data_IF_887948071522
#
_entry.id   IF_887948071522
#
_cell.length_a   1.000
_cell.length_b   1.000
_cell.length_c   1.000
_cell.angle_alpha   90.00
_cell.angle_beta   90.00
_cell.angle_gamma   90.00
#
_symmetry.space_group_name_H-M   'P 1'
#
loop_
_entity.id
_entity.type
_entity.pdbx_description
1 polymer ?
#
# COMPACT_ATOMS: atom_id res chain seq x y z
N UNK A 1 7.13 9.92 9.77
CA UNK A 1 5.52 9.27 10.60
C UNK A 1 5.81 8.08 10.64
N UNK A 2 5.03 7.46 11.55
CA UNK A 2 4.78 5.83 11.46
C UNK A 2 2.90 6.17 11.89
N UNK A 3 2.37 4.79 10.86
CA UNK A 3 1.13 4.63 11.34
C UNK A 3 0.88 2.66 11.60
N UNK A 4 0.06 2.32 12.01
CA UNK A 4 -0.68 1.17 12.41
C UNK A 4 -1.93 0.87 11.12
N UNK A 5 -1.72 -0.04 9.89
CA UNK A 5 -3.14 -0.48 9.16
C UNK A 5 -3.47 -1.60 9.61
N UNK A 6 -4.62 -1.42 9.96
CA UNK A 6 -5.34 -2.51 9.63
C UNK A 6 -6.10 -2.57 8.90
N UNK A 7 -6.16 -4.17 7.84
CA UNK A 7 -6.81 -4.23 6.83
C UNK A 7 -7.63 -5.60 7.22
N UNK A 8 -8.80 -5.45 7.34
CA UNK A 8 -10.21 -6.84 7.08
C UNK A 8 -9.79 -7.52 6.30
N UNK A 9 -9.98 -8.73 5.95
CA UNK A 9 -9.92 -10.43 5.11
C UNK A 9 -10.59 -9.73 4.07
N UNK A 10 -10.27 -9.65 3.23
CA UNK A 10 -11.76 -9.45 1.78
C UNK A 10 -11.13 -7.83 1.59
N UNK A 11 -11.13 -7.08 2.45
CA UNK A 11 -10.80 -5.52 2.06
C UNK A 11 -9.08 -5.31 1.52
N UNK A 12 -9.18 -3.94 0.87
CA UNK A 12 -8.15 -3.39 -0.11
C UNK A 12 -7.86 -1.94 0.43
N UNK A 13 -6.90 -1.66 0.04
CA UNK A 13 -6.30 -0.14 0.09
C UNK A 13 -6.42 0.25 -1.30
N UNK A 14 -6.12 1.33 -1.50
CA UNK A 14 -6.39 1.85 -2.92
C UNK A 14 -4.77 1.19 -3.26
N UNK A 15 -5.49 1.30 -5.26
CA UNK A 15 -4.00 1.01 -5.72
C UNK A 15 -3.56 2.04 -5.88
N UNK A 16 -1.84 2.68 -5.32
CA UNK A 16 -1.70 3.92 -5.25
C UNK A 16 -0.28 4.14 -5.69
N UNK A 17 0.55 5.91 -5.19
CA UNK A 17 1.79 5.67 -5.49
C UNK A 17 2.26 6.83 -4.71
N UNK A 18 3.23 7.05 -4.67
CA UNK A 18 3.77 8.76 -3.84
C UNK A 18 4.68 9.30 -4.96
N UNK A 19 4.49 10.56 -4.54
CA UNK A 19 5.26 11.35 -5.74
C UNK A 19 6.88 11.49 -5.54
N UNK A 20 6.54 12.19 -3.99
CA UNK A 20 7.98 12.41 -2.95
C UNK A 20 7.89 11.78 -1.83
N UNK A 21 6.77 10.79 -1.07
CA UNK A 21 7.13 9.98 -0.34
C UNK A 21 7.67 9.00 -0.37
N UNK A 22 8.87 8.36 0.31
CA UNK A 22 9.67 7.28 0.30
C UNK A 22 8.63 6.29 2.02
N UNK A 23 8.38 5.71 1.72
CA UNK A 23 7.62 4.55 2.88
C UNK A 23 8.21 2.87 2.89
N UNK A 24 7.87 2.50 3.99
CA UNK A 24 8.18 0.87 4.35
C UNK A 24 7.09 0.72 5.38
N UNK A 25 6.85 -0.83 4.53
CA UNK A 25 6.03 -1.80 5.50
C UNK A 25 6.94 -2.92 6.00
N UNK A 26 6.04 -3.02 7.25
CA UNK A 26 6.01 -4.45 8.40
C UNK A 26 4.86 -5.25 8.09
N UNK A 27 4.82 -6.45 7.89
CA UNK A 27 3.90 -7.18 7.74
C UNK A 27 3.90 -7.47 9.44
N UNK A 28 3.57 -6.93 10.42
CA UNK A 28 3.52 -7.57 12.02
C UNK A 28 2.39 -9.07 11.94
N UNK A 29 0.88 -9.03 11.44
CA UNK A 29 0.66 -9.95 11.70
C UNK A 29 -0.24 -10.24 10.64
N UNK A 30 -1.30 -11.63 10.00
CA UNK A 30 -2.06 -11.53 8.92
C UNK A 30 -1.44 -12.09 7.65
N UNK A 31 -2.06 -12.32 6.44
CA UNK A 31 -1.86 -12.89 5.49
C UNK A 31 -2.59 -11.89 4.06
N UNK A 32 -1.92 -11.57 3.20
CA UNK A 32 -2.54 -10.32 2.29
C UNK A 32 -1.88 -11.12 0.57
N UNK A 33 -2.49 -10.55 -0.45
CA UNK A 33 -1.84 -10.10 -1.58
C UNK A 33 -1.15 -8.53 -1.40
N UNK A 34 0.61 -8.69 -2.07
CA UNK A 34 0.57 -7.66 -2.40
C UNK A 34 0.61 -7.33 -3.99
N UNK A 35 0.02 -6.09 -4.61
CA UNK A 35 0.73 -5.94 -6.16
C UNK A 35 1.54 -4.64 -5.74
N UNK A 36 2.61 -4.89 -6.70
CA UNK A 36 3.74 -3.68 -7.04
C UNK A 36 4.12 -3.92 -8.64
N UNK A 37 4.55 -2.80 -8.87
CA UNK A 37 5.20 -2.44 -10.06
C UNK A 37 5.80 -0.71 -10.28
N UNK A 38 5.68 -0.59 -11.64
CA UNK A 38 6.24 0.95 -11.43
C UNK A 38 5.11 1.90 -12.48
N UNK A 39 5.18 3.19 -12.22
CA UNK A 39 3.93 4.43 -13.12
C UNK A 39 4.14 3.48 -14.30
N UNK A 40 3.27 3.59 -15.14
CA UNK A 40 3.38 3.23 -16.52
C UNK A 40 3.71 1.84 -16.95
N UNK A 41 3.86 0.92 -15.84
CA UNK A 41 3.57 -0.32 -16.18
C UNK A 41 2.71 -1.45 -16.14
N UNK A 42 2.46 -1.59 -17.45
CA UNK A 42 1.03 -2.74 -17.68
C UNK A 42 0.58 -3.60 -16.88
N UNK A 43 0.99 -4.41 -16.46
CA UNK A 43 1.37 -5.82 -15.18
C UNK A 43 2.11 -5.33 -14.04
N UNK A 44 1.16 -5.62 -13.06
CA UNK A 44 1.93 -5.59 -11.44
C UNK A 44 2.23 -7.05 -11.50
N UNK A 45 3.34 -6.90 -10.92
CA UNK A 45 3.71 -8.14 -10.07
C UNK A 45 3.06 -8.75 -8.46
N UNK A 46 2.52 -10.06 -8.46
CA UNK A 46 1.83 -10.46 -7.21
C UNK A 46 2.51 -11.34 -6.56
N UNK A 47 2.67 -11.26 -5.10
CA UNK A 47 2.78 -11.87 -4.02
C UNK A 47 2.27 -12.21 -3.22
N UNK A 48 2.18 -13.30 -2.44
CA UNK A 48 0.91 -13.54 -0.70
C UNK A 48 2.24 -13.57 -0.47
N UNK A 49 1.84 -12.30 0.76
CA UNK A 49 2.92 -12.12 2.11
C UNK A 49 2.18 -11.83 3.23
N UNK A 50 3.28 -12.22 3.89
CA UNK A 50 2.71 -12.72 5.22
C UNK A 50 3.49 -12.19 6.74
N UNK A 51 3.33 -12.19 8.34
CA UNK A 51 4.01 -11.78 9.06
C UNK A 51 5.36 -11.84 8.84
N UNK A 52 6.00 -10.86 8.83
CA UNK A 52 7.61 -10.74 9.13
C UNK A 52 8.00 -10.15 7.81
N UNK A 53 7.19 -10.22 6.72
CA UNK A 53 7.31 -10.06 5.11
C UNK A 53 7.51 -7.93 5.87
N UNK A 54 8.72 -7.47 4.45
CA UNK A 54 9.09 -6.04 4.82
C UNK A 54 9.09 -5.51 3.30
N UNK A 55 8.81 -4.36 2.96
CA UNK A 55 9.13 -3.66 1.91
C UNK A 55 9.27 -2.16 1.80
N UNK A 56 9.86 -1.99 1.21
CA UNK A 56 9.99 -0.60 1.01
C UNK A 56 9.61 0.08 -0.22
N UNK A 57 8.87 1.34 -0.43
CA UNK A 57 8.03 2.11 -1.59
C UNK A 57 8.94 3.00 -2.00
N UNK A 58 9.79 3.31 -2.98
CA UNK A 58 10.35 4.83 -3.72
C UNK A 58 9.53 5.57 -4.30
N UNK A 59 9.52 6.91 -4.31
CA UNK A 59 8.72 7.38 -5.24
C UNK A 59 8.60 6.96 -6.09
N UNK A 60 6.94 6.98 -6.76
CA UNK A 60 7.02 6.04 -8.08
C UNK A 60 6.46 4.67 -8.09
N UNK A 61 6.61 3.77 -6.80
CA UNK A 61 6.17 2.47 -6.41
C UNK A 61 4.82 1.97 -6.47
N UNK A 62 4.40 1.71 -7.70
CA UNK A 62 3.07 1.26 -7.15
C UNK A 62 2.43 0.31 -6.68
N UNK A 63 1.84 0.53 -5.75
CA UNK A 63 1.37 -0.58 -4.74
C UNK A 63 0.10 -0.79 -4.12
N UNK A 64 -0.26 -2.13 -3.89
CA UNK A 64 -1.71 -2.31 -3.39
C UNK A 64 -1.86 -3.49 -2.37
N UNK A 65 -2.13 -3.50 -0.93
CA UNK A 65 -2.21 -4.68 -0.47
C UNK A 65 -4.02 -5.10 -0.43
N UNK A 66 -4.25 -6.31 -0.32
CA UNK A 66 -5.50 -6.58 -0.14
C UNK A 66 -5.70 -8.15 0.81
N UNK A 67 -6.32 -8.11 1.76
CA UNK A 67 -5.99 -8.71 2.79
C UNK A 67 -6.58 -10.23 2.59
N UNK A 68 -5.68 -11.38 2.76
CA UNK A 68 -6.37 -12.34 2.34
C UNK A 68 -6.69 -13.03 3.99
N UNK A 69 -6.11 -12.39 4.93
CA UNK A 69 -6.92 -12.51 6.06
C UNK A 69 -6.07 -11.33 6.93
N UNK A 70 -7.34 -11.08 8.10
CA UNK A 70 -6.93 -9.82 9.24
C UNK A 70 -5.78 -9.20 9.04
N UNK A 71 -5.25 -8.51 8.37
CA UNK A 71 -3.46 -7.97 8.30
C UNK A 71 -3.06 -7.13 9.40
N UNK A 72 -2.30 -6.76 9.88
CA UNK A 72 -1.92 -5.39 10.70
C UNK A 72 -0.61 -5.27 9.70
N UNK A 73 -0.55 -4.29 9.15
CA UNK A 73 0.99 -3.27 8.96
C UNK A 73 1.19 -1.86 9.54
N UNK A 74 2.63 -2.57 9.57
CA UNK A 74 3.25 -1.44 10.38
C UNK A 74 4.17 0.01 8.95
N UNK A 75 3.32 1.06 9.19
CA UNK A 75 4.32 1.42 8.18
C UNK A 75 4.74 2.94 9.09
N UNK A 76 6.08 3.20 8.50
CA UNK A 76 6.89 4.15 8.46
C UNK A 76 7.36 4.84 6.95
N UNK A 77 7.27 6.46 7.22
CA UNK A 77 7.63 6.88 5.92
C UNK A 77 8.23 8.28 6.73
N UNK A 78 8.64 9.25 5.11
CA UNK A 78 8.89 10.80 5.06
C UNK A 78 7.59 11.51 5.44
N UNK A 79 7.49 12.66 5.76
CA UNK A 79 6.55 13.68 6.05
C UNK A 79 5.30 13.78 5.39
N UNK A 80 5.25 13.68 3.79
CA UNK A 80 4.74 14.13 2.87
C UNK A 80 3.19 12.78 3.18
N UNK A 81 2.61 13.36 4.05
CA UNK A 81 0.91 12.12 4.21
C UNK A 81 0.16 12.24 3.18
N UNK A 82 0.24 13.60 2.10
CA UNK A 82 -1.30 14.19 1.02
C UNK A 82 -0.80 13.64 0.19
N UNK A 83 0.71 13.02 -0.02
CA UNK A 83 1.14 12.99 -1.61
C UNK A 83 1.19 11.61 -2.05
N UNK A 84 -0.80 11.13 -1.53
CA UNK A 84 -1.14 9.73 -2.35
C UNK A 84 -1.50 10.38 -3.67
N UNK A 85 -1.09 9.41 -4.64
CA UNK A 85 -2.01 9.94 -5.84
C UNK A 85 -2.94 7.68 -6.01
N UNK A 86 -4.13 8.22 -5.70
CA UNK A 86 -4.55 6.67 -6.39
C UNK A 86 -5.22 6.63 -8.11
N UNK A 87 -5.00 5.72 -8.52
CA UNK A 87 -4.63 4.89 -9.87
C UNK A 87 -6.21 4.37 -9.52
N UNK A 88 -6.61 3.70 -8.75
CA UNK A 88 -7.66 2.46 -8.27
C UNK A 88 -7.94 2.76 -7.29
N UNK A 89 -9.65 2.80 -6.83
CA UNK A 89 -10.20 2.39 -5.23
C UNK A 89 -11.40 1.48 -5.67
N UNK A 90 -11.50 0.66 -4.33
CA UNK A 90 -12.73 -0.56 -4.39
C UNK A 90 -14.19 0.16 -3.91
N UNK A 91 -13.87 1.81 -3.29
CA UNK A 91 -14.98 2.24 -2.37
C UNK A 91 -15.33 3.70 -3.21
N UNK A 92 -15.13 4.18 -4.40
CA UNK A 92 -15.10 5.07 -4.77
C UNK A 92 -14.45 6.54 -4.38
N UNK A 93 -13.38 6.64 -3.58
CA UNK A 93 -12.25 7.51 -3.39
C UNK A 93 -11.87 8.04 -4.33
N UNK A 94 -12.69 7.94 -5.68
CA UNK A 94 -11.71 9.01 -6.67
C UNK A 94 -11.20 10.43 -6.58
N UNK A 95 -9.99 10.70 -7.11
CA UNK A 95 -9.73 12.21 -7.16
C UNK A 95 -9.53 12.86 -5.60
N UNK A 96 -9.45 12.06 -4.80
CA UNK A 96 -8.48 12.57 -3.55
C UNK A 96 -7.35 12.74 -3.61
N UNK A 97 -6.52 13.31 -3.49
CA UNK A 97 -5.32 14.00 -2.55
C UNK A 97 -6.02 13.86 -0.91
N UNK A 98 -5.48 12.87 -0.50
CA UNK A 98 -5.36 13.25 1.06
C UNK A 98 -4.52 14.86 1.16
N UNK A 99 -5.11 15.81 1.93
CA UNK A 99 -4.72 17.56 1.85
C UNK A 99 -4.35 17.43 3.22
#
# INVERSE_FOLDING_TARGET
>A
VGKVLFVKAGAALSLQFHKEKDESWLVQSGKAKLELGEVGQAVLTEEVIGAGAAFRYRPGTVHRVTAIEDTTILEVSTPQLDDVVRLEDLYGRKGTSAA
#
